data_IF_176872644563
#
_entry.id   IF_176872644563
#
_cell.length_a   1.000
_cell.length_b   1.000
_cell.length_c   1.000
_cell.angle_alpha   90.00
_cell.angle_beta   90.00
_cell.angle_gamma   90.00
#
_symmetry.space_group_name_H-M   'P 1'
#
loop_
_entity.id
_entity.type
_entity.pdbx_description
1 polymer ?
#
# COMPACT_ATOMS: atom_id res chain seq x y z
N UNK A 1 3.49 -21.26 -11.44
CA UNK A 1 3.88 -20.36 -9.91
C UNK A 1 2.94 -19.33 -9.94
N UNK A 2 3.06 -19.57 -8.02
CA UNK A 2 2.24 -18.54 -7.15
C UNK A 2 2.36 -17.25 -7.11
N UNK A 3 1.29 -16.66 -7.53
CA UNK A 3 1.20 -14.94 -7.48
C UNK A 3 1.16 -14.26 -6.19
N UNK A 4 1.63 -13.52 -5.42
CA UNK A 4 1.54 -13.23 -3.80
C UNK A 4 0.33 -12.60 -3.69
N UNK A 5 -0.51 -12.51 -2.99
CA UNK A 5 -1.83 -11.96 -2.75
C UNK A 5 -1.70 -11.23 -1.26
N UNK A 6 -2.45 -10.18 -0.93
CA UNK A 6 -2.45 -9.11 -0.15
C UNK A 6 -3.96 -8.49 -0.11
N UNK A 7 -4.54 -8.55 1.35
CA UNK A 7 -5.87 -8.32 1.66
C UNK A 7 -5.64 -7.26 1.93
N UNK A 8 -4.54 -6.46 2.70
CA UNK A 8 -4.21 -4.97 3.14
C UNK A 8 -3.12 -4.13 2.58
N UNK A 9 -3.59 -3.25 1.79
CA UNK A 9 -2.39 -2.39 1.74
C UNK A 9 -3.13 -0.64 2.23
N UNK A 10 -2.08 -0.03 2.00
CA UNK A 10 -1.77 1.76 2.18
C UNK A 10 -0.75 2.10 2.49
N UNK A 11 -0.80 3.26 3.32
CA UNK A 11 1.00 4.47 3.28
C UNK A 11 1.33 4.03 4.87
N UNK A 12 2.08 4.02 4.79
CA UNK A 12 2.74 4.37 5.71
C UNK A 12 4.28 5.22 5.89
N UNK A 13 4.72 5.52 6.67
CA UNK A 13 5.97 6.59 6.84
C UNK A 13 7.02 5.97 7.95
N UNK A 14 8.44 5.66 7.30
CA UNK A 14 9.00 5.60 7.80
C UNK A 14 10.24 6.59 7.56
N UNK A 15 11.09 6.90 8.29
CA UNK A 15 12.41 7.83 8.25
C UNK A 15 11.70 9.07 7.68
N UNK A 16 10.61 9.57 7.83
CA UNK A 16 10.12 10.62 7.08
C UNK A 16 10.11 10.40 5.47
N UNK A 17 9.92 9.02 4.95
CA UNK A 17 9.33 9.07 3.34
C UNK A 17 7.98 7.84 3.28
N UNK A 18 7.65 8.38 2.80
CA UNK A 18 6.21 7.48 2.55
C UNK A 18 6.23 6.48 1.67
N UNK A 19 5.72 5.30 1.94
CA UNK A 19 5.90 4.35 0.91
C UNK A 19 4.39 3.56 1.07
N UNK A 20 4.54 2.63 -0.05
CA UNK A 20 3.15 1.72 -0.26
C UNK A 20 3.57 0.20 0.31
N UNK A 21 2.38 0.14 1.60
CA UNK A 21 3.07 -1.23 2.10
C UNK A 21 1.25 -2.30 2.36
N UNK A 22 2.16 -3.61 1.85
CA UNK A 22 0.99 -4.40 1.52
C UNK A 22 1.27 -5.73 2.96
N UNK A 23 -0.39 -6.20 3.21
CA UNK A 23 -0.16 -7.12 4.13
C UNK A 23 -1.43 -8.12 3.93
N UNK A 24 -1.39 -9.46 4.77
CA UNK A 24 -2.32 -9.82 4.63
C UNK A 24 -2.96 -10.07 5.74
N UNK A 25 -2.70 -9.08 6.37
CA UNK A 25 -4.17 -8.99 7.52
C UNK A 25 -3.78 -7.28 8.33
N UNK A 26 -4.79 -6.72 8.71
CA UNK A 26 -4.64 -5.66 9.82
C UNK A 26 -3.39 -6.34 10.63
N UNK A 27 -3.40 -7.52 11.19
CA UNK A 27 -2.99 -7.69 12.24
C UNK A 27 -0.95 -7.89 11.99
N UNK A 28 -1.24 -8.15 11.15
CA UNK A 28 0.47 -7.90 10.03
C UNK A 28 0.48 -6.66 9.57
N UNK A 29 -0.38 -5.80 9.19
CA UNK A 29 -0.06 -4.53 9.31
C UNK A 29 0.29 -4.11 10.59
N UNK A 30 -0.13 -3.91 11.81
CA UNK A 30 0.45 -3.56 12.80
C UNK A 30 2.06 -4.10 13.09
N UNK A 31 2.76 -5.14 12.43
CA UNK A 31 3.59 -5.37 13.14
C UNK A 31 4.64 -4.40 12.30
N UNK A 32 4.38 -4.00 11.13
CA UNK A 32 5.29 -3.19 10.69
C UNK A 32 5.48 -1.81 11.00
N UNK A 33 4.12 -1.12 11.87
CA UNK A 33 4.34 -0.23 12.72
C UNK A 33 5.93 -0.54 13.95
N UNK A 34 5.36 -1.86 14.96
CA UNK A 34 6.68 -2.05 15.69
C UNK A 34 8.33 -2.30 15.11
N UNK A 35 8.35 -2.28 13.59
CA UNK A 35 9.69 -2.18 12.90
C UNK A 35 10.07 -0.67 12.71
N UNK A 36 9.26 0.37 13.04
CA UNK A 36 9.63 1.73 12.77
C UNK A 36 9.02 2.37 11.83
N UNK A 37 7.81 1.36 11.29
CA UNK A 37 7.10 2.07 10.11
C UNK A 37 5.64 2.48 10.73
N UNK A 38 5.13 4.14 10.51
CA UNK A 38 3.64 4.03 11.04
C UNK A 38 3.17 3.72 9.93
N UNK A 39 1.81 3.66 10.15
CA UNK A 39 0.92 3.77 9.33
C UNK A 39 -0.65 4.64 9.24
N UNK A 40 -0.29 5.35 7.87
CA UNK A 40 -0.58 6.78 7.99
C UNK A 40 -2.35 6.46 7.66
N UNK A 41 -2.18 5.68 6.33
CA UNK A 41 -3.57 5.33 6.10
C UNK A 41 -3.82 3.75 5.56
N UNK A 42 -4.45 2.84 6.53
CA UNK A 42 -4.63 1.70 5.53
C UNK A 42 -5.64 1.18 4.88
N UNK A 43 -5.85 0.72 4.01
CA UNK A 43 -6.96 0.00 2.97
C UNK A 43 -7.13 -1.48 3.02
N UNK A 44 -8.49 -2.14 3.70
CA UNK A 44 -8.30 -3.42 3.77
C UNK A 44 -9.65 -3.33 2.49
N UNK A 45 -8.92 -4.42 1.41
CA UNK A 45 -9.73 -4.78 0.79
C UNK A 45 -10.62 -5.98 0.75
N UNK A 46 -11.55 -5.92 -0.08
CA UNK A 46 -12.66 -7.25 0.20
C UNK A 46 -12.25 -8.64 -0.15
N UNK A 47 -11.25 -8.80 -1.04
CA UNK A 47 -10.57 -10.05 -1.02
C UNK A 47 -8.86 -10.12 -1.33
N UNK A 48 -8.06 -11.08 -1.09
CA UNK A 48 -6.62 -10.74 -1.52
C UNK A 48 -6.74 -11.00 -3.17
N UNK A 49 -5.27 -9.57 -3.24
CA UNK A 49 -5.38 -9.35 -4.45
C UNK A 49 -3.70 -9.30 -5.15
N UNK A 50 -3.24 -9.56 -6.25
CA UNK A 50 -1.62 -9.32 -6.28
C UNK A 50 -1.69 -7.45 -6.35
N UNK A 51 -0.30 -7.45 -6.00
CA UNK A 51 0.01 -5.62 -6.30
C UNK A 51 -0.33 -5.02 -7.47
N UNK A 52 -0.33 -5.60 -8.31
CA UNK A 52 -0.78 -4.51 -9.71
C UNK A 52 -2.39 -4.26 -9.54
N UNK A 53 -3.12 -5.47 -9.32
CA UNK A 53 -4.68 -4.95 -8.98
C UNK A 53 -4.59 -4.11 -7.83
N UNK A 54 -4.00 -4.28 -6.67
CA UNK A 54 -4.45 -3.53 -5.23
C UNK A 54 -3.93 -2.03 -5.52
N UNK A 55 -2.52 -1.96 -6.53
CA UNK A 55 -2.15 -0.33 -7.13
C UNK A 55 -3.46 0.23 -7.85
N UNK A 56 -3.85 -0.09 -8.87
CA UNK A 56 -4.77 -0.28 -10.04
C UNK A 56 -6.31 0.54 -9.31
N UNK A 57 -6.71 -0.30 -7.87
CA UNK A 57 -7.53 -0.02 -7.06
C UNK A 57 -7.32 1.56 -6.40
N UNK A 58 -6.09 2.01 -6.06
CA UNK A 58 -5.64 2.40 -4.78
C UNK A 58 -5.41 3.71 -5.97
N UNK A 59 -4.81 3.76 -6.92
CA UNK A 59 -4.78 4.86 -7.83
C UNK A 59 -6.42 5.64 -8.31
N UNK A 60 -7.04 5.19 -7.69
CA UNK A 60 -8.53 5.56 -7.71
C UNK A 60 -8.86 5.49 -6.14
N UNK A 61 -8.27 5.72 -5.36
CA UNK A 61 -8.87 5.97 -4.18
C UNK A 61 -7.95 7.60 -4.03
N UNK A 62 -8.44 8.24 -2.91
CA UNK A 62 -8.15 9.60 -2.87
C UNK A 62 -7.97 9.73 -0.90
N UNK A 63 -6.56 9.32 -1.17
CA UNK A 63 -5.89 9.47 0.41
C UNK A 63 -6.19 11.19 0.95
N UNK A 64 -6.26 10.70 2.53
CA UNK A 64 -6.70 12.20 2.99
C UNK A 64 -4.61 12.50 2.38
N UNK A 65 -3.97 12.21 3.04
CA UNK A 65 -2.99 12.40 3.08
C UNK A 65 -1.96 12.74 1.25
N UNK A 66 -1.79 14.11 1.08
CA UNK A 66 -1.37 14.30 -0.76
C UNK A 66 -0.32 13.55 -0.69
N UNK A 67 0.78 13.56 0.14
CA UNK A 67 2.01 12.66 0.19
C UNK A 67 1.69 11.21 -0.39
N UNK A 68 0.85 10.69 0.20
CA UNK A 68 -0.21 9.26 0.29
C UNK A 68 -0.49 8.83 -1.48
N UNK A 69 -1.02 9.79 -2.22
CA UNK A 69 -1.22 10.08 -3.25
C UNK A 69 -0.17 9.74 -3.95
N UNK A 70 0.86 10.34 -3.92
CA UNK A 70 2.20 10.66 -4.42
C UNK A 70 3.05 9.28 -4.54
N UNK A 71 2.81 8.52 -3.30
CA UNK A 71 3.51 7.58 -3.02
C UNK A 71 2.98 6.24 -3.83
N UNK A 72 1.24 6.14 -4.09
CA UNK A 72 0.66 5.29 -4.74
C UNK A 72 1.08 5.40 -5.74
N UNK A 73 1.46 6.82 -6.82
CA UNK A 73 1.53 7.35 -8.56
C UNK A 73 3.48 6.63 -8.39
N UNK A 74 3.91 6.48 -7.36
CA UNK A 74 5.26 6.74 -7.46
C UNK A 74 5.48 4.53 -7.74
N UNK A 75 4.43 3.98 -6.69
CA UNK A 75 4.52 2.54 -6.37
C UNK A 75 4.42 2.07 -8.15
N UNK A 76 3.43 2.47 -8.70
CA UNK A 76 2.40 1.82 -10.05
C UNK A 76 3.32 2.06 -10.69
N UNK A 77 4.73 3.16 -10.84
CA UNK A 77 5.34 3.62 -12.08
C UNK A 77 6.81 2.23 -11.84
N UNK A 78 7.04 2.28 -10.73
CA UNK A 78 7.71 0.75 -10.55
C UNK A 78 6.98 -0.64 -10.72
N UNK A 79 5.88 -0.43 -10.62
CA UNK A 79 5.46 -2.25 -11.27
C UNK A 79 5.07 -1.61 -12.76
N UNK A 80 5.35 -0.54 -13.33
CA UNK A 80 5.44 -0.55 -14.75
C UNK A 80 3.67 -0.44 -15.58
N UNK A 81 3.01 0.46 -14.43
CA UNK A 81 2.25 1.54 -14.62
C UNK A 81 2.45 2.85 -16.24
N UNK A 82 1.66 2.86 -16.60
CA UNK A 82 1.84 4.43 -17.74
C UNK A 82 1.06 5.63 -17.03
N UNK A 83 1.85 5.80 -16.39
CA UNK A 83 1.35 7.67 -15.74
C UNK A 83 1.80 8.70 -16.27
#
# INVERSE_FOLDING_TARGET
>A
MTVKTYKVAGISLHNGKYKVRYANSKSRANVLTKNGHTNVEMVVLKEALPKEDIIDQLLNHTFKTPEGNDAIKLEAKELGFNL
#
